data_IF_376672019983
#
_entry.id   IF_376672019983
#
_cell.length_a   1.000
_cell.length_b   1.000
_cell.length_c   1.000
_cell.angle_alpha   90.00
_cell.angle_beta   90.00
_cell.angle_gamma   90.00
#
_symmetry.space_group_name_H-M   'P 1'
#
loop_
_entity.id
_entity.type
_entity.pdbx_description
1 polymer ?
#
# COMPACT_ATOMS: atom_id res chain seq x y z
N UNK A 1 -2.87 -0.39 21.90
CA UNK A 1 -2.34 1.03 21.18
C UNK A 1 -2.91 1.49 20.17
N UNK A 2 -3.27 2.65 19.71
CA UNK A 2 -4.06 3.30 19.06
C UNK A 2 -3.85 2.74 17.51
N UNK A 3 -4.54 2.25 16.28
CA UNK A 3 -4.22 2.83 14.94
C UNK A 3 -3.52 3.79 14.81
N UNK A 4 -2.69 4.00 13.56
CA UNK A 4 -2.40 4.97 13.16
C UNK A 4 -2.69 4.84 11.48
N UNK A 5 -2.57 6.21 11.21
CA UNK A 5 -3.36 6.30 9.75
C UNK A 5 -2.41 7.26 9.45
N UNK A 6 -1.88 6.98 8.11
CA UNK A 6 -1.21 7.49 7.23
C UNK A 6 -1.77 8.77 6.06
N UNK A 7 -1.41 9.30 5.40
CA UNK A 7 -1.57 10.11 4.17
C UNK A 7 -1.29 9.42 3.29
N UNK A 8 -1.86 9.97 1.74
CA UNK A 8 -1.50 9.21 0.73
C UNK A 8 0.21 9.89 0.47
N UNK A 9 0.27 10.91 0.92
CA UNK A 9 1.51 11.47 0.73
C UNK A 9 2.56 10.66 1.77
N UNK A 10 2.02 10.47 2.56
CA UNK A 10 3.21 9.51 3.54
C UNK A 10 3.71 8.09 2.80
N UNK A 11 2.28 7.63 2.29
CA UNK A 11 2.53 6.39 1.62
C UNK A 11 3.29 6.36 0.34
N UNK A 12 3.22 7.26 -0.40
CA UNK A 12 4.43 7.57 -1.82
C UNK A 12 5.71 7.83 -1.35
N UNK A 13 5.94 8.46 -0.04
CA UNK A 13 6.94 8.66 0.03
C UNK A 13 7.79 7.15 0.99
N UNK A 14 6.66 6.55 1.35
CA UNK A 14 7.40 5.46 1.98
C UNK A 14 7.66 4.07 0.75
N UNK A 15 7.15 4.22 0.06
CA UNK A 15 6.91 3.36 -1.12
C UNK A 15 7.94 3.80 -2.54
N UNK A 16 7.68 5.38 -1.95
CA UNK A 16 8.90 6.24 -3.50
C UNK A 16 8.18 5.78 -4.92
N UNK A 17 6.77 5.92 -4.74
CA UNK A 17 5.87 6.51 -5.91
C UNK A 17 5.37 7.88 -6.06
N UNK A 18 4.84 7.72 -6.92
CA UNK A 18 4.23 9.09 -7.65
C UNK A 18 2.74 9.48 -7.02
N UNK A 19 2.29 10.05 -6.48
CA UNK A 19 0.96 10.32 -5.99
C UNK A 19 0.14 10.16 -6.84
N UNK A 20 -0.14 10.05 -8.35
CA UNK A 20 -0.65 9.33 -9.22
C UNK A 20 -0.70 7.80 -9.09
N UNK A 21 0.72 7.30 -8.79
CA UNK A 21 0.71 5.61 -8.51
C UNK A 21 0.15 5.34 -7.70
N UNK A 22 0.54 6.23 -6.02
CA UNK A 22 -0.19 6.36 -5.30
C UNK A 22 -1.89 5.63 -5.11
N UNK A 23 -2.47 6.93 -6.02
CA UNK A 23 -3.59 7.06 -5.86
C UNK A 23 -4.54 5.67 -6.33
N UNK A 24 -3.92 5.62 -7.80
CA UNK A 24 -4.43 4.02 -8.13
C UNK A 24 -3.92 2.73 -7.53
N UNK A 25 -3.41 2.90 -6.52
CA UNK A 25 -3.12 1.55 -5.40
C UNK A 25 -4.50 1.30 -4.75
N UNK A 26 -4.49 2.85 -4.32
CA UNK A 26 -5.73 2.69 -3.02
C UNK A 26 -7.19 2.59 -3.91
N UNK A 27 -7.01 3.25 -5.20
CA UNK A 27 -8.71 3.64 -5.29
C UNK A 27 -9.06 2.17 -6.51
N UNK A 28 -7.82 1.32 -7.06
CA UNK A 28 -8.11 -0.40 -7.73
C UNK A 28 -8.32 -1.03 -6.12
N UNK A 29 -8.13 -0.88 -5.22
CA UNK A 29 -8.16 -1.63 -4.06
C UNK A 29 -7.00 -2.80 -3.62
N UNK A 30 -5.82 -2.45 -4.27
CA UNK A 30 -4.75 -3.17 -4.16
C UNK A 30 -4.10 -2.83 -2.72
N UNK A 31 -3.98 -1.57 -2.25
CA UNK A 31 -3.90 -0.89 -1.01
C UNK A 31 -5.03 -0.75 -0.36
N UNK A 32 -5.48 -1.34 0.71
CA UNK A 32 -7.15 -1.53 1.13
C UNK A 32 -6.49 0.02 2.00
N UNK A 33 -7.37 1.11 1.92
CA UNK A 33 -7.60 2.26 2.35
C UNK A 33 -9.12 2.32 2.81
N UNK A 34 -9.56 3.87 3.04
CA UNK A 34 -10.43 4.37 4.11
C UNK A 34 -10.52 5.28 3.35
N UNK A 35 -11.54 6.27 3.44
CA UNK A 35 -12.33 7.70 3.02
C UNK A 35 -12.63 8.29 4.22
N UNK A 36 -12.28 8.86 5.27
CA UNK A 36 -12.73 9.75 6.21
C UNK A 36 -13.18 11.32 5.97
N UNK A 37 -14.13 11.93 6.76
CA UNK A 37 -14.91 12.87 6.84
C UNK A 37 -15.58 12.75 5.14
N UNK A 38 -16.36 14.01 5.24
CA UNK A 38 -16.88 14.21 4.11
C UNK A 38 -16.58 14.84 2.82
N UNK A 39 -14.89 15.19 2.76
CA UNK A 39 -14.33 15.06 1.75
C UNK A 39 -13.70 14.39 1.01
N UNK A 40 -13.99 13.13 1.15
CA UNK A 40 -13.00 11.67 0.35
C UNK A 40 -11.86 12.15 0.87
N UNK A 41 -11.33 11.93 2.09
CA UNK A 41 -10.11 12.13 2.10
C UNK A 41 -9.38 10.72 2.50
N UNK A 42 -8.19 9.86 1.85
CA UNK A 42 -8.28 8.95 1.81
C UNK A 42 -6.89 8.98 2.88
N UNK A 43 -7.23 7.77 3.86
CA UNK A 43 -5.94 7.31 4.99
C UNK A 43 -5.88 5.95 4.81
N UNK A 44 -4.54 5.27 5.16
CA UNK A 44 -3.88 3.65 4.77
C UNK A 44 -3.67 3.64 6.59
N UNK A 45 -4.15 2.57 7.37
CA UNK A 45 -3.63 2.43 8.10
C UNK A 45 -2.08 1.92 8.45
N UNK A 46 -1.84 2.10 9.45
CA UNK A 46 -0.03 2.13 8.71
C UNK A 46 0.17 0.24 8.73
N UNK A 47 -0.58 -0.30 9.50
CA UNK A 47 -0.43 -1.96 9.57
C UNK A 47 -0.99 -2.65 8.44
N UNK A 48 -1.85 -2.12 7.69
CA UNK A 48 -2.60 -2.31 6.94
C UNK A 48 -1.14 -2.18 5.66
N UNK A 49 -0.28 -0.95 5.68
CA UNK A 49 0.53 -0.95 4.59
C UNK A 49 1.85 -1.71 4.71
N UNK A 50 2.15 -1.74 6.02
CA UNK A 50 3.04 -2.88 6.70
C UNK A 50 3.07 -4.32 5.76
N UNK A 51 2.10 -4.90 6.19
CA UNK A 51 0.86 -5.92 5.19
C UNK A 51 0.70 -6.00 3.89
N UNK A 52 1.15 -5.15 3.14
CA UNK A 52 1.11 -4.71 2.24
C UNK A 52 2.29 -5.23 1.60
N UNK A 53 2.95 -3.99 1.98
CA UNK A 53 4.91 -4.75 2.02
C UNK A 53 4.95 -5.54 2.16
N UNK A 54 4.92 -6.89 3.42
CA UNK A 54 5.05 -7.96 3.26
C UNK A 54 4.59 -8.94 2.38
N UNK A 55 3.46 -8.98 1.87
CA UNK A 55 2.80 -9.01 0.68
C UNK A 55 3.12 -8.91 -0.70
N UNK A 56 3.82 -8.08 -0.81
CA UNK A 56 4.52 -7.88 -2.00
C UNK A 56 6.20 -8.37 -1.75
N UNK A 57 6.66 -8.44 -1.07
CA UNK A 57 8.10 -9.12 -0.73
C UNK A 57 8.18 -11.36 -0.98
N UNK A 58 6.56 -11.27 -0.36
CA UNK A 58 5.82 -12.61 -0.43
C UNK A 58 6.29 -13.01 -1.73
N UNK A 59 5.08 -11.99 -2.65
CA UNK A 59 4.75 -12.37 -4.23
C UNK A 59 6.28 -12.30 -4.94
N UNK A 60 7.16 -11.35 -5.07
CA UNK A 60 8.88 -11.02 -6.00
C UNK A 60 9.33 -12.64 -5.07
N UNK A 61 9.54 -13.33 -4.00
CA UNK A 61 9.88 -14.23 -3.62
C UNK A 61 9.56 -15.72 -4.45
N UNK A 62 7.92 -15.72 -4.32
CA UNK A 62 7.45 -16.77 -5.05
C UNK A 62 8.08 -16.37 -6.75
N UNK A 63 7.68 -15.50 -7.17
CA UNK A 63 8.01 -15.07 -8.41
C UNK A 63 9.88 -15.46 -8.70
N UNK A 64 10.64 -15.15 -7.97
CA UNK A 64 11.62 -15.52 -8.45
C UNK A 64 11.83 -16.84 -7.86
N UNK A 65 11.45 -17.54 -7.23
CA UNK A 65 11.57 -19.11 -7.31
C UNK A 65 11.00 -19.96 -8.65
N UNK A 66 9.96 -19.39 -8.87
CA UNK A 66 9.27 -19.65 -9.73
C UNK A 66 10.12 -19.76 -11.60
N UNK A 67 10.89 -18.31 -11.47
CA UNK A 67 11.69 -18.29 -12.30
C UNK A 67 13.07 -18.76 -12.45
N UNK A 68 13.38 -18.74 -11.47
CA UNK A 68 14.56 -20.00 -11.03
C UNK A 68 14.79 -20.93 -11.64
N UNK A 69 13.01 -21.59 -11.97
CA UNK A 69 13.34 -23.01 -12.45
C UNK A 69 13.33 -22.58 -14.24
N UNK A 70 13.61 -21.79 -14.78
CA UNK A 70 13.99 -21.90 -16.40
C UNK A 70 15.18 -22.27 -16.39
#
# INVERSE_FOLDING_TARGET
MAPRFLTLADVAETLNLTMSATRVLVSSGELPAIQVGGKKVWRVEESVLEQYIQDQYRAARERIAQGASH
#
